data_IF_611970600706
#
_entry.id   IF_611970600706
#
_cell.length_a   1.000
_cell.length_b   1.000
_cell.length_c   1.000
_cell.angle_alpha   90.00
_cell.angle_beta   90.00
_cell.angle_gamma   90.00
#
_symmetry.space_group_name_H-M   'P 1'
#
loop_
_entity.id
_entity.type
_entity.pdbx_description
1 polymer ?
#
# COMPACT_ATOMS: atom_id res chain seq x y z
N UNK A 1 -20.95 2.49 -14.91
CA UNK A 1 -19.54 2.61 -13.88
C UNK A 1 -18.07 1.79 -14.34
N UNK A 2 -17.37 2.74 -15.14
CA UNK A 2 -16.19 2.86 -14.90
C UNK A 2 -15.24 2.92 -14.54
N UNK A 3 -13.61 2.82 -15.27
CA UNK A 3 -12.23 3.36 -14.63
C UNK A 3 -12.87 4.96 -14.76
N UNK A 4 -12.16 5.51 -13.71
CA UNK A 4 -12.13 6.81 -13.33
C UNK A 4 -10.98 7.41 -13.50
N UNK A 5 -10.98 8.39 -14.06
CA UNK A 5 -9.89 9.39 -14.73
C UNK A 5 -9.13 10.07 -13.63
N UNK A 6 -7.59 10.50 -13.63
CA UNK A 6 -7.30 11.24 -13.14
C UNK A 6 -8.05 12.53 -12.51
N UNK A 7 -8.47 13.27 -13.58
CA UNK A 7 -9.51 14.47 -13.01
C UNK A 7 -10.24 14.11 -11.93
N UNK A 8 -11.05 12.51 -12.07
CA UNK A 8 -12.19 12.47 -11.26
C UNK A 8 -11.80 12.36 -9.36
N UNK A 9 -10.17 11.68 -9.78
CA UNK A 9 -9.73 11.12 -9.04
C UNK A 9 -9.15 12.29 -7.93
N UNK A 10 -8.44 13.51 -8.19
CA UNK A 10 -8.14 14.80 -8.08
C UNK A 10 -9.02 15.34 -7.53
N UNK A 11 -10.90 15.37 -7.93
CA UNK A 11 -11.44 16.43 -7.12
C UNK A 11 -12.25 15.87 -6.06
N UNK A 12 -11.88 14.01 -6.00
CA UNK A 12 -12.51 13.51 -5.11
C UNK A 12 -11.62 13.84 -3.64
N UNK A 13 -10.38 13.38 -4.24
CA UNK A 13 -9.42 13.75 -3.09
C UNK A 13 -9.55 15.25 -2.35
N UNK A 14 -9.41 16.23 -3.34
CA UNK A 14 -9.29 17.75 -2.55
C UNK A 14 -10.95 18.58 -2.28
N UNK A 15 -11.96 17.55 -2.87
CA UNK A 15 -13.32 18.05 -2.31
C UNK A 15 -13.86 17.10 -1.34
N UNK A 16 -13.74 16.01 -0.89
CA UNK A 16 -14.27 14.62 0.04
C UNK A 16 -13.13 14.03 0.47
N UNK A 17 -11.91 14.34 0.48
CA UNK A 17 -11.31 13.92 1.80
C UNK A 17 -11.10 12.15 1.15
N UNK A 18 -11.33 11.70 -0.05
CA UNK A 18 -11.02 10.68 -0.66
C UNK A 18 -9.42 9.85 -0.15
N UNK A 19 -8.67 10.72 -0.39
CA UNK A 19 -7.19 10.29 -0.47
C UNK A 19 -6.75 10.93 0.45
N UNK A 20 -5.71 10.91 1.56
CA UNK A 20 -5.33 12.01 2.52
C UNK A 20 -3.66 11.40 3.22
N UNK A 21 -3.00 11.89 2.87
CA UNK A 21 -2.59 13.15 1.88
C UNK A 21 -2.58 13.11 0.65
N UNK A 22 -2.92 13.75 -0.25
CA UNK A 22 -2.90 13.90 -1.35
C UNK A 22 -1.58 14.27 -2.32
N UNK A 23 -1.25 13.71 -3.43
CA UNK A 23 -0.22 14.37 -4.27
C UNK A 23 -1.01 14.37 -6.20
N UNK A 24 -1.58 15.51 -6.24
CA UNK A 24 -2.38 15.63 -7.57
C UNK A 24 -1.22 15.32 -8.81
N UNK A 25 0.08 15.10 -8.76
CA UNK A 25 0.87 14.90 -9.98
C UNK A 25 1.64 13.71 -9.34
N UNK A 26 2.34 13.10 -10.43
CA UNK A 26 3.24 11.78 -10.27
C UNK A 26 4.67 12.44 -10.01
N UNK A 27 4.85 11.73 -8.70
CA UNK A 27 6.59 12.37 -8.00
C UNK A 27 7.30 10.98 -8.23
N UNK A 28 8.31 11.26 -8.78
CA UNK A 28 9.68 10.51 -9.65
C UNK A 28 11.14 10.46 -8.92
N UNK A 29 11.18 11.95 -8.69
CA UNK A 29 12.82 11.87 -8.65
C UNK A 29 13.46 11.79 -7.28
N UNK A 30 14.39 10.75 -7.43
CA UNK A 30 15.37 9.90 -6.82
C UNK A 30 14.60 8.86 -6.16
N UNK A 31 13.08 8.20 -6.54
CA UNK A 31 12.00 7.36 -5.94
C UNK A 31 11.51 6.32 -6.37
N UNK A 32 10.56 5.06 -6.10
CA UNK A 32 9.54 4.77 -6.64
C UNK A 32 9.08 5.59 -6.96
N UNK A 33 7.64 5.73 -7.96
CA UNK A 33 7.32 6.75 -8.04
C UNK A 33 5.85 6.76 -7.73
N UNK A 34 5.03 8.25 -7.39
CA UNK A 34 3.83 7.76 -6.55
C UNK A 34 2.94 9.23 -6.67
N UNK A 35 1.45 9.23 -6.55
CA UNK A 35 0.76 10.08 -6.27
C UNK A 35 -0.05 10.04 -7.54
N UNK A 36 -0.87 10.67 -8.16
CA UNK A 36 -1.86 10.84 -9.22
C UNK A 36 -1.47 9.87 -10.42
N UNK A 37 -1.65 8.77 -11.26
CA UNK A 37 -1.96 8.69 -12.37
C UNK A 37 -2.97 9.10 -12.99
N UNK A 38 -2.91 8.61 -14.53
CA UNK A 38 -3.94 9.03 -15.29
C UNK A 38 -5.47 8.22 -15.19
N UNK A 39 -5.27 7.44 -15.21
CA UNK A 39 -6.49 6.38 -14.14
C UNK A 39 -6.08 5.22 -12.97
N UNK A 40 -5.64 6.06 -11.74
CA UNK A 40 -5.28 5.71 -10.78
C UNK A 40 -4.31 6.37 -9.94
N UNK A 41 -4.00 5.76 -8.60
CA UNK A 41 -3.41 6.62 -8.18
C UNK A 41 -1.93 5.94 -7.39
N UNK A 42 -0.90 5.98 -7.22
CA UNK A 42 0.41 5.04 -6.54
C UNK A 42 0.64 5.77 -5.38
N UNK A 43 0.02 4.45 -4.43
CA UNK A 43 0.48 4.37 -2.90
C UNK A 43 1.74 4.80 -2.50
N UNK A 44 2.27 4.93 -1.39
CA UNK A 44 3.25 4.71 -0.54
C UNK A 44 3.19 3.88 0.21
N UNK A 45 4.14 2.83 0.88
CA UNK A 45 4.69 2.48 1.88
C UNK A 45 5.15 3.18 2.75
N UNK A 46 4.36 2.94 4.18
CA UNK A 46 5.13 3.47 5.38
C UNK A 46 6.53 2.86 6.27
N UNK A 47 7.21 3.16 6.71
CA UNK A 47 8.07 3.09 7.50
C UNK A 47 7.64 1.96 8.37
N UNK A 48 6.92 0.99 8.87
CA UNK A 48 6.42 0.59 9.56
C UNK A 48 6.01 -0.77 9.17
N UNK A 49 6.56 -2.39 9.55
CA UNK A 49 6.37 -3.36 8.84
C UNK A 49 6.18 -4.20 9.54
N UNK A 50 5.51 -5.47 9.48
CA UNK A 50 5.12 -6.76 10.19
C UNK A 50 6.23 -7.58 9.70
N UNK A 51 7.32 -8.51 9.68
CA UNK A 51 7.88 -9.62 8.77
C UNK A 51 7.87 -10.68 9.16
N UNK A 52 6.79 -11.37 8.62
CA UNK A 52 6.81 -12.77 9.28
C UNK A 52 7.62 -13.76 9.66
N UNK A 53 7.41 -14.41 10.32
CA UNK A 53 8.90 -15.61 11.27
C UNK A 53 8.11 -16.82 11.23
N UNK A 54 8.67 -17.99 10.78
CA UNK A 54 8.61 -19.09 11.10
C UNK A 54 9.32 -19.96 12.78
N UNK A 55 10.31 -19.13 13.32
CA UNK A 55 11.11 -19.72 14.14
C UNK A 55 9.86 -20.26 15.89
N UNK A 56 9.16 -19.77 15.92
CA UNK A 56 7.64 -19.87 17.17
C UNK A 56 7.52 -20.91 16.48
N UNK A 57 7.10 -21.42 15.18
CA UNK A 57 6.53 -22.97 14.77
C UNK A 57 4.68 -22.67 14.75
N UNK A 58 4.40 -21.63 14.87
CA UNK A 58 3.34 -20.99 15.05
C UNK A 58 2.24 -21.35 14.30
N UNK A 59 1.17 -22.04 14.48
CA UNK A 59 0.45 -21.64 13.23
C UNK A 59 -0.63 -20.71 12.74
N UNK A 60 -0.48 -20.37 11.47
CA UNK A 60 -1.11 -19.30 11.21
C UNK A 60 -2.61 -19.09 10.96
N UNK A 61 -3.00 -18.87 12.15
CA UNK A 61 -4.80 -18.88 12.06
C UNK A 61 -5.25 -17.51 11.74
N UNK A 62 -5.96 -17.39 10.64
CA UNK A 62 -6.81 -16.19 10.34
C UNK A 62 -7.32 -15.41 11.02
N UNK A 63 -8.89 -16.39 11.91
CA UNK A 63 -9.57 -16.37 13.03
C UNK A 63 -8.96 -15.64 14.20
N UNK A 64 -7.55 -15.95 14.35
CA UNK A 64 -6.79 -15.92 15.60
C UNK A 64 -4.99 -15.56 15.63
N UNK A 65 -5.00 -14.72 14.75
CA UNK A 65 -3.86 -14.04 14.65
C UNK A 65 -2.96 -13.75 15.79
N UNK A 66 -2.03 -14.86 15.35
CA UNK A 66 -0.80 -14.71 17.04
C UNK A 66 -0.01 -13.91 16.16
N UNK A 67 0.21 -12.66 17.11
CA UNK A 67 1.70 -11.84 16.26
C UNK A 67 2.86 -12.42 16.54
N UNK A 68 3.18 -13.17 17.19
CA UNK A 68 4.33 -13.95 17.63
C UNK A 68 4.96 -14.52 16.19
N UNK A 69 4.13 -15.02 14.85
CA UNK A 69 4.28 -15.27 13.78
C UNK A 69 4.91 -13.74 12.93
N UNK A 70 5.21 -13.21 13.53
CA UNK A 70 5.70 -11.79 13.03
C UNK A 70 6.61 -10.72 14.00
N UNK A 71 7.69 -10.53 13.24
CA UNK A 71 8.88 -9.76 14.12
C UNK A 71 8.23 -8.04 13.51
N UNK A 72 8.13 -6.77 14.13
CA UNK A 72 7.74 -5.99 14.08
C UNK A 72 9.18 -5.19 13.78
N UNK A 73 9.49 -4.36 12.82
CA UNK A 73 10.33 -3.60 11.84
C UNK A 73 9.92 -2.07 11.96
N UNK A 74 10.89 -1.28 12.10
CA UNK A 74 10.51 0.11 11.73
C UNK A 74 11.90 0.99 10.78
N UNK A 75 11.34 1.02 9.82
CA UNK A 75 13.17 1.70 9.04
C UNK A 75 13.06 2.18 7.73
N UNK A 76 13.38 2.28 7.24
CA UNK A 76 13.17 3.30 5.49
C UNK A 76 13.27 2.08 4.41
N UNK A 77 13.70 0.86 4.63
CA UNK A 77 13.93 -0.35 4.11
C UNK A 77 13.88 -1.45 4.87
N UNK A 78 12.41 -2.10 4.26
CA UNK A 78 12.76 -3.27 4.52
C UNK A 78 13.05 -4.29 3.69
N UNK A 79 13.93 -5.54 4.72
CA UNK A 79 14.01 -6.30 3.67
C UNK A 79 13.25 -7.92 3.95
N UNK A 80 12.54 -8.22 2.95
CA UNK A 80 11.92 -9.37 3.15
C UNK A 80 12.73 -10.65 2.77
N UNK A 81 12.67 -11.75 3.87
CA UNK A 81 13.37 -12.80 3.60
C UNK A 81 12.90 -13.73 2.91
N UNK A 82 13.84 -14.63 1.95
CA UNK A 82 13.24 -15.07 0.64
C UNK A 82 12.04 -16.28 1.08
N UNK A 83 10.87 -15.94 0.43
CA UNK A 83 9.67 -17.12 0.72
C UNK A 83 9.07 -16.68 1.76
N UNK A 84 9.09 -15.81 2.03
CA UNK A 84 8.59 -15.09 2.93
C UNK A 84 7.28 -13.60 2.48
N UNK A 85 6.99 -12.96 3.48
CA UNK A 85 5.86 -12.34 3.34
C UNK A 85 6.04 -11.06 4.21
N UNK A 86 5.92 -9.82 4.52
CA UNK A 86 6.10 -8.82 5.13
C UNK A 86 4.06 -8.12 4.79
N UNK A 87 3.95 -7.62 5.93
CA UNK A 87 2.78 -6.62 6.59
C UNK A 87 3.36 -5.14 6.48
N UNK A 88 2.20 -4.54 5.89
CA UNK A 88 3.11 -2.76 5.81
C UNK A 88 1.94 -2.06 6.04
N UNK A 89 1.79 -0.89 6.22
CA UNK A 89 0.10 0.39 5.86
C UNK A 89 0.70 1.59 4.91
N UNK A 90 -0.03 2.02 4.19
CA UNK A 90 -0.22 3.01 3.55
C UNK A 90 0.45 4.03 4.15
N UNK A 91 1.01 5.19 3.36
CA UNK A 91 1.22 6.62 4.29
C UNK A 91 -0.47 6.91 4.05
N UNK A 92 -0.67 7.14 2.79
CA UNK A 92 -2.11 7.65 2.54
C UNK A 92 -3.13 6.83 3.26
N UNK A 93 -4.45 7.54 4.05
CA UNK A 93 -5.20 7.20 4.29
C UNK A 93 -6.43 7.39 3.19
N UNK A 94 -7.17 6.35 3.00
CA UNK A 94 -8.63 6.64 2.04
C UNK A 94 -10.03 6.28 2.72
N UNK A 95 -11.11 7.18 2.28
CA UNK A 95 -12.26 7.65 2.42
C UNK A 95 -13.21 7.08 1.29
N UNK A 96 -13.00 5.75 1.00
CA UNK A 96 -14.08 5.47 -0.26
C UNK A 96 -15.11 5.84 -0.28
N UNK A 97 -15.72 6.65 -1.47
CA UNK A 97 -17.38 6.60 -0.99
C UNK A 97 -18.18 5.55 -1.36
N UNK A 98 -19.58 5.53 -0.75
CA UNK A 98 -20.44 4.22 -0.66
C UNK A 98 -20.59 3.47 -2.28
N UNK A 99 -20.89 4.41 -3.22
CA UNK A 99 -20.89 4.25 -4.59
C UNK A 99 -19.30 3.76 -5.53
N UNK A 100 -18.08 3.57 -5.00
CA UNK A 100 -16.85 3.39 -5.12
C UNK A 100 -16.41 1.95 -4.73
N UNK A 101 -15.91 1.23 -5.79
CA UNK A 101 -15.14 0.00 -5.48
C UNK A 101 -13.33 0.07 -6.01
N UNK A 102 -12.54 0.06 -5.22
CA UNK A 102 -10.97 0.12 -5.40
C UNK A 102 -10.46 -0.86 -5.93
N UNK A 103 -9.68 -1.20 -6.89
CA UNK A 103 -8.37 -2.63 -6.99
C UNK A 103 -7.23 -1.84 -6.65
N UNK A 104 -6.43 -2.43 -6.03
CA UNK A 104 -4.83 -2.37 -5.82
C UNK A 104 -4.13 -3.34 -6.24
N UNK A 105 -2.89 -2.95 -7.81
CA UNK A 105 -2.35 -3.84 -7.94
C UNK A 105 -1.07 -3.44 -7.76
N UNK A 106 0.23 -4.39 -7.77
CA UNK A 106 1.87 -3.63 -7.22
C UNK A 106 2.33 -3.40 -9.16
N UNK A 107 3.32 -2.51 -8.45
CA UNK A 107 4.18 -1.53 -9.61
C UNK A 107 5.08 -2.89 -10.04
N UNK A 108 5.24 -2.76 -11.35
CA UNK A 108 5.60 -3.30 -11.94
C UNK A 108 7.71 -3.18 -11.58
N UNK A 109 8.17 -2.43 -11.03
CA UNK A 109 9.20 -2.34 -10.18
C UNK A 109 9.27 -3.54 -8.42
N UNK A 110 8.48 -3.60 -8.27
CA UNK A 110 8.76 -4.80 -7.52
C UNK A 110 8.18 -6.36 -7.75
N UNK A 111 7.25 -6.15 -9.38
CA UNK A 111 7.12 -7.67 -9.57
C UNK A 111 7.65 -8.05 -10.59
N UNK A 112 8.77 -7.44 -10.79
CA UNK A 112 10.21 -7.66 -11.75
C UNK A 112 11.00 -8.36 -10.81
N UNK A 113 11.15 -8.56 -9.46
CA UNK A 113 11.75 -9.29 -8.44
C UNK A 113 11.18 -10.02 -7.72
N UNK A 114 10.34 -10.68 -8.09
CA UNK A 114 8.82 -11.74 -7.30
C UNK A 114 8.48 -11.11 -6.32
#
# INVERSE_FOLDING_TARGET
MGLKADQWIRKMALEHGMIEPFVDHQKRDGVISYGLSSYGYDIRVADEYKIFTNVFSAVVDPKSFDTKSMVDFKGEVCIIPPNSFALARTVEYFRIPRNVLTICVGKSTYARCG
#
